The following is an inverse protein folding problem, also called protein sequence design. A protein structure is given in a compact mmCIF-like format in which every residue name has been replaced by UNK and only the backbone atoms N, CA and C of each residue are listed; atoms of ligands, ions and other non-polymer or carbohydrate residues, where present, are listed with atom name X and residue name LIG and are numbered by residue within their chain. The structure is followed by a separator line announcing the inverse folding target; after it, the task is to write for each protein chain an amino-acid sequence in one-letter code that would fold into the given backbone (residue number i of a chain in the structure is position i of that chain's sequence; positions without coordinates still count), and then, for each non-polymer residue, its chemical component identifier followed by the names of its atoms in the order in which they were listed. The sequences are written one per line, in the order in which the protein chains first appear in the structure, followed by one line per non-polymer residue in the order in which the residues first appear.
data_IF_159353430179
#
_entry.id   IF_159353430179
#
_cell.length_a   1.000
_cell.length_b   1.000
_cell.length_c   1.000
_cell.angle_alpha   90.00
_cell.angle_beta   90.00
_cell.angle_gamma   90.00
#
_symmetry.space_group_name_H-M   'P 1'
#
loop_
_entity.id
_entity.type
_entity.pdbx_description
1 polymer ?
#
# COMPACT_ATOMS: atom_id res chain seq x y z
N UNK A 1 11.56 -9.99 13.24
CA UNK A 1 10.25 -8.73 12.70
C UNK A 1 9.10 -9.56 12.48
N UNK A 2 8.39 -8.58 13.35
CA UNK A 2 6.42 -8.66 13.19
C UNK A 2 6.24 -9.28 12.26
N UNK A 3 5.79 -10.93 12.23
CA UNK A 3 4.76 -11.36 11.09
C UNK A 3 3.18 -11.01 11.04
N UNK A 4 2.91 -9.50 11.48
CA UNK A 4 1.42 -9.77 11.42
C UNK A 4 1.23 -8.84 10.68
N UNK A 5 1.79 -8.19 9.62
CA UNK A 5 1.89 -7.48 8.11
C UNK A 5 1.69 -8.09 6.90
N UNK A 6 2.33 -9.43 7.26
CA UNK A 6 2.69 -10.48 6.06
C UNK A 6 1.02 -11.06 5.97
N UNK A 7 0.53 -11.17 4.85
CA UNK A 7 -0.93 -11.63 4.67
C UNK A 7 -0.49 -11.91 3.45
N UNK A 8 -1.15 -13.93 3.46
CA UNK A 8 -0.80 -14.58 2.50
C UNK A 8 -2.10 -14.89 2.15
N UNK A 9 -2.32 -14.29 0.62
CA UNK A 9 -3.91 -14.85 -0.27
C UNK A 9 -3.15 -15.62 -1.18
N UNK A 10 -3.09 -16.64 -0.81
CA UNK A 10 -2.98 -17.74 -1.94
C UNK A 10 -1.84 -18.84 -1.12
N UNK A 11 -1.77 -19.93 -1.23
CA UNK A 11 -0.61 -20.91 -0.93
C UNK A 11 -0.31 -21.15 -2.88
N UNK A 12 0.44 -22.49 -2.59
CA UNK A 12 1.58 -22.63 -4.14
C UNK A 12 0.21 -23.05 -5.50
N UNK A 13 0.79 -22.28 -6.13
CA UNK A 13 0.14 -23.06 -7.54
C UNK A 13 0.91 -22.70 -8.50
N UNK A 14 0.38 -23.29 -9.90
CA UNK A 14 1.99 -23.31 -11.17
C UNK A 14 0.86 -22.42 -12.09
N UNK A 15 1.41 -21.36 -13.13
CA UNK A 15 1.15 -20.91 -14.06
C UNK A 15 2.11 -20.64 -15.32
N UNK A 16 1.56 -20.52 -16.54
CA UNK A 16 2.33 -20.34 -17.94
C UNK A 16 2.22 -18.79 -17.65
N UNK A 17 4.11 -18.45 -18.53
CA UNK A 17 3.44 -17.30 -19.38
C UNK A 17 3.39 -17.46 -20.60
N UNK A 18 3.86 -16.68 -21.04
CA UNK A 18 4.04 -16.63 -22.96
C UNK A 18 4.83 -16.84 -23.26
N UNK A 19 6.22 -17.74 -22.84
CA UNK A 19 6.75 -18.58 -23.41
C UNK A 19 6.41 -19.98 -23.85
N UNK A 20 4.95 -20.16 -22.90
CA UNK A 20 5.00 -21.27 -22.52
C UNK A 20 5.38 -22.50 -21.29
N UNK A 21 6.58 -21.59 -21.38
CA UNK A 21 7.17 -21.96 -19.68
C UNK A 21 6.26 -22.20 -18.41
N UNK A 22 6.28 -23.75 -17.90
CA UNK A 22 5.45 -23.54 -16.53
C UNK A 22 6.41 -22.86 -15.35
N UNK A 23 5.89 -21.62 -14.52
CA UNK A 23 6.45 -21.40 -13.61
C UNK A 23 5.52 -21.44 -12.59
N UNK A 24 6.22 -22.13 -11.48
CA UNK A 24 6.24 -22.48 -10.33
C UNK A 24 6.25 -21.77 -9.28
N UNK A 25 4.83 -21.21 -8.31
CA UNK A 25 4.57 -19.76 -7.83
C UNK A 25 4.47 -20.40 -5.99
N UNK A 26 5.36 -20.15 -5.20
CA UNK A 26 4.86 -20.16 -3.97
C UNK A 26 3.99 -19.80 -3.12
N UNK A 27 3.67 -18.83 -3.60
CA UNK A 27 1.85 -18.09 -3.41
C UNK A 27 2.36 -16.73 -3.53
N UNK A 28 1.12 -15.85 -3.24
CA UNK A 28 0.50 -14.63 -3.49
C UNK A 28 0.74 -14.02 -1.85
N UNK A 29 1.26 -13.02 -1.53
CA UNK A 29 1.28 -12.08 -0.43
C UNK A 29 1.11 -10.57 -0.49
N UNK A 30 0.85 -10.34 0.35
CA UNK A 30 0.35 -8.14 0.52
C UNK A 30 1.45 -7.85 1.97
N UNK A 31 1.69 -6.81 1.55
CA UNK A 31 2.54 -6.35 3.15
C UNK A 31 1.57 -4.83 3.37
N UNK A 32 1.54 -4.72 4.73
CA UNK A 32 1.00 -3.99 5.29
C UNK A 32 1.93 -2.55 5.26
N UNK A 33 2.45 -1.72 4.39
CA UNK A 33 3.37 -0.79 4.43
C UNK A 33 2.96 0.20 5.24
N UNK A 34 1.81 0.97 5.44
CA UNK A 34 1.21 1.75 5.78
C UNK A 34 1.60 3.05 5.56
N UNK A 35 1.14 3.16 3.83
CA UNK A 35 1.26 4.37 3.00
C UNK A 35 0.03 4.17 2.00
N UNK A 36 -1.18 3.46 2.69
CA UNK A 36 -2.43 3.85 2.00
C UNK A 36 -2.34 2.69 0.67
N UNK A 37 -1.51 2.20 -0.50
CA UNK A 37 -1.45 1.55 -1.15
C UNK A 37 -0.86 -0.12 -1.50
N UNK A 38 -1.18 -0.66 -2.16
CA UNK A 38 -1.41 -2.54 -1.59
C UNK A 38 -0.44 -3.01 -2.84
N UNK A 39 1.01 -2.95 -2.80
CA UNK A 39 1.94 -4.20 -3.52
C UNK A 39 1.64 -5.62 -3.65
N UNK A 40 1.32 -6.02 -4.59
CA UNK A 40 1.14 -7.51 -4.57
C UNK A 40 2.27 -8.22 -4.89
N UNK A 41 2.90 -8.89 -4.11
CA UNK A 41 4.37 -10.01 -4.13
C UNK A 41 3.85 -11.60 -4.59
N UNK A 42 4.35 -11.74 -5.65
CA UNK A 42 4.52 -13.18 -6.23
C UNK A 42 5.61 -14.03 -5.93
N UNK A 43 5.84 -14.72 -5.41
CA UNK A 43 7.11 -15.49 -5.11
C UNK A 43 7.25 -16.95 -5.75
N UNK A 44 8.61 -16.91 -5.91
CA UNK A 44 8.71 -18.18 -7.24
C UNK A 44 9.40 -19.21 -6.95
N UNK A 45 9.09 -20.46 -6.85
CA UNK A 45 9.76 -21.46 -6.04
C UNK A 45 11.59 -21.26 -7.36
N UNK A 46 11.70 -21.03 -8.06
CA UNK A 46 13.15 -20.69 -8.78
C UNK A 46 13.34 -19.56 -9.51
N UNK A 47 14.13 -19.05 -9.58
CA UNK A 47 14.73 -17.59 -10.10
C UNK A 47 14.44 -17.93 -11.72
N UNK A 48 14.34 -17.05 -12.48
CA UNK A 48 13.98 -16.61 -13.52
C UNK A 48 14.91 -16.18 -14.69
N UNK A 49 16.15 -15.82 -14.04
CA UNK A 49 17.43 -15.52 -14.49
C UNK A 49 17.49 -14.19 -15.60
N UNK A 50 16.91 -13.23 -15.22
CA UNK A 50 16.57 -11.49 -16.14
C UNK A 50 15.67 -11.83 -17.03
N UNK A 51 14.44 -12.62 -17.03
CA UNK A 51 13.10 -13.07 -17.64
C UNK A 51 11.95 -11.65 -17.02
N UNK A 52 11.56 -10.90 -17.07
CA UNK A 52 11.16 -9.76 -16.91
C UNK A 52 9.24 -10.27 -16.82
N UNK A 53 9.53 -11.01 -15.83
CA UNK A 53 7.96 -11.65 -16.09
C UNK A 53 6.98 -10.91 -15.33
N UNK A 54 7.65 -9.82 -14.33
CA UNK A 54 6.71 -8.37 -14.24
C UNK A 54 5.82 -8.22 -15.04
N UNK A 55 5.96 -8.23 -16.26
CA UNK A 55 5.54 -7.54 -17.81
C UNK A 55 5.43 -8.21 -18.63
N UNK A 56 4.82 -9.71 -18.24
CA UNK A 56 4.17 -10.77 -18.82
C UNK A 56 3.15 -10.64 -18.78
N UNK A 57 2.44 -10.38 -19.23
CA UNK A 57 0.71 -9.74 -19.47
C UNK A 57 -0.02 -11.43 -19.20
N UNK A 58 0.30 -12.69 -19.85
CA UNK A 58 -0.19 -13.78 -19.78
C UNK A 58 -0.44 -14.82 -18.65
N UNK A 59 1.12 -14.36 -18.19
CA UNK A 59 1.18 -14.83 -16.85
C UNK A 59 0.58 -13.66 -15.43
N UNK A 60 0.20 -12.46 -16.04
CA UNK A 60 -0.20 -11.55 -14.53
C UNK A 60 -1.79 -11.72 -14.66
N UNK A 61 -2.22 -12.14 -15.78
CA UNK A 61 -3.64 -12.47 -16.06
C UNK A 61 -3.91 -13.58 -15.52
N UNK A 62 -2.94 -14.72 -15.04
CA UNK A 62 -2.96 -15.88 -14.77
C UNK A 62 -3.27 -16.21 -13.50
N UNK A 63 -1.89 -15.14 -12.94
CA UNK A 63 -2.21 -14.77 -11.07
C UNK A 63 -3.59 -13.62 -11.01
N UNK A 64 -3.93 -13.08 -11.52
CA UNK A 64 -5.30 -12.59 -11.80
C UNK A 64 -6.10 -13.20 -11.92
N UNK A 65 -6.38 -14.14 -12.68
CA UNK A 65 -7.16 -15.13 -12.15
C UNK A 65 -7.17 -15.86 -10.97
N UNK A 66 -6.15 -16.56 -10.42
CA UNK A 66 -5.65 -17.30 -9.39
C UNK A 66 -6.85 -15.93 -8.61
N UNK A 67 -6.48 -14.70 -7.94
CA UNK A 67 -7.03 -14.06 -7.14
C UNK A 67 -8.83 -14.37 -7.08
N UNK A 68 -8.72 -14.26 -8.58
CA UNK A 68 -10.31 -14.19 -8.49
C UNK A 68 -11.47 -15.44 -8.45
N UNK A 69 -10.36 -16.73 -8.22
CA UNK A 69 -10.29 -18.05 -7.34
C UNK A 69 -10.84 -17.64 -5.95
N UNK A 70 -10.14 -16.42 -5.42
CA UNK A 70 -10.10 -16.22 -4.10
C UNK A 70 -10.82 -15.90 -3.48
N UNK A 71 -11.83 -15.00 -4.02
CA UNK A 71 -12.82 -13.99 -3.99
C UNK A 71 -12.20 -11.90 -4.73
N UNK A 72 -11.31 -11.94 -5.60
CA UNK A 72 -11.07 -10.39 -5.91
C UNK A 72 -12.05 -10.70 -7.14
N UNK A 73 -12.57 -9.51 -7.50
CA UNK A 73 -13.44 -9.15 -8.47
C UNK A 73 -13.54 -7.78 -9.05
N UNK A 74 -12.22 -7.03 -8.58
CA UNK A 74 -11.80 -5.75 -9.24
C UNK A 74 -11.28 -5.71 -10.58
N UNK A 75 -10.78 -4.80 -11.29
CA UNK A 75 -10.29 -4.77 -12.48
C UNK A 75 -8.37 -5.80 -12.45
N UNK A 76 -7.62 -5.08 -13.54
CA UNK A 76 -6.46 -5.92 -13.62
C UNK A 76 -5.58 -5.20 -13.11
N UNK A 77 -4.26 -5.63 -12.28
CA UNK A 77 -3.26 -5.22 -11.56
C UNK A 77 -2.33 -4.15 -12.92
N UNK A 78 -1.85 -3.27 -12.46
CA UNK A 78 -0.62 -2.12 -12.86
C UNK A 78 0.54 -2.78 -12.56
N UNK A 79 1.77 -2.17 -13.38
CA UNK A 79 3.17 -2.67 -12.98
C UNK A 79 4.00 -1.94 -11.96
N UNK A 80 4.10 -2.30 -11.05
CA UNK A 80 5.22 -2.19 -9.50
C UNK A 80 6.59 -0.88 -10.09
N UNK A 81 6.86 -0.80 -9.20
CA UNK A 81 8.00 0.07 -9.28
C UNK A 81 9.46 -0.90 -9.80
N UNK A 82 10.00 -0.83 -10.97
CA UNK A 82 11.15 -1.64 -10.89
C UNK A 82 12.40 -1.91 -9.81
N UNK A 83 12.71 -1.31 -9.33
CA UNK A 83 13.00 -1.59 -7.85
C UNK A 83 12.84 -2.50 -6.75
N UNK A 84 11.62 -2.92 -7.12
CA UNK A 84 10.84 -3.95 -5.84
C UNK A 84 10.75 -5.22 -6.82
N UNK A 85 11.27 -5.75 -7.92
CA UNK A 85 11.51 -6.63 -8.64
C UNK A 85 12.76 -7.70 -8.62
N UNK A 86 12.89 -8.60 -8.18
CA UNK A 86 13.96 -9.87 -7.67
C UNK A 86 13.57 -11.30 -8.65
N UNK A 87 15.05 -11.60 -8.82
CA UNK A 87 14.96 -13.27 -9.40
C UNK A 87 14.21 -13.63 -9.47
N UNK A 88 13.39 -13.94 -7.83
CA UNK A 88 12.17 -14.88 -7.66
C UNK A 88 11.30 -13.87 -7.02
N UNK A 89 11.16 -13.02 -7.19
CA UNK A 89 9.70 -12.44 -6.95
C UNK A 89 9.55 -11.22 -7.80
N UNK A 90 8.05 -11.07 -8.11
CA UNK A 90 7.41 -10.14 -8.54
C UNK A 90 6.44 -9.40 -8.12
N UNK A 91 6.57 -8.04 -8.56
CA UNK A 91 5.65 -7.05 -7.65
C UNK A 91 4.93 -6.53 -8.07
N UNK A 92 3.20 -6.45 -8.13
CA UNK A 92 2.46 -5.80 -9.19
C UNK A 92 1.45 -4.87 -7.99
N UNK A 93 1.13 -3.70 -8.65
CA UNK A 93 0.59 -2.44 -8.51
C UNK A 93 -0.89 -2.79 -8.10
N UNK A 94 -1.72 -2.93 -7.22
CA UNK A 94 -3.07 -3.29 -7.01
C UNK A 94 -3.80 -2.06 -7.15
N UNK A 95 -4.63 -2.26 -7.97
CA UNK A 95 -5.68 -0.98 -8.06
C UNK A 95 -6.53 -0.57 -6.76
N UNK A 96 -6.90 0.55 -6.24
CA UNK A 96 -7.55 0.89 -5.36
C UNK A 96 -9.08 -0.26 -5.31
N UNK A 97 -9.55 -0.94 -5.62
CA UNK A 97 -10.79 -2.03 -5.63
C UNK A 97 -10.07 -3.45 -4.46
N UNK A 98 -9.00 -3.06 -4.53
CA UNK A 98 -8.51 -4.21 -4.12
C UNK A 98 -8.39 -3.94 -3.16
N UNK A 99 -8.53 -3.25 -2.28
CA UNK A 99 -8.42 -2.76 -0.84
C UNK A 99 -9.71 -3.41 -0.06
N UNK A 100 -10.91 -3.50 -0.39
CA UNK A 100 -12.03 -4.64 -0.34
C UNK A 100 -11.55 -5.64 0.23
N UNK A 101 -11.16 -6.41 -1.10
CA UNK A 101 -10.62 -7.89 -1.03
C UNK A 101 -9.43 -8.09 -0.18
N UNK A 102 -8.40 -7.18 -0.31
CA UNK A 102 -7.82 -7.20 0.74
C UNK A 102 -7.99 -7.25 2.43
N UNK A 103 -8.58 -6.46 2.68
CA UNK A 103 -9.03 -6.46 3.87
C UNK A 103 -10.32 -7.60 4.42
N UNK A 104 -10.82 -7.91 3.42
CA UNK A 104 -11.42 -9.44 3.38
C UNK A 104 -10.50 -10.45 4.73
N UNK A 105 -9.01 -10.14 4.11
CA UNK A 105 -7.98 -11.27 4.46
C UNK A 105 -7.04 -10.53 5.46
N UNK A 106 -7.72 -9.65 5.99
CA UNK A 106 -7.23 -9.18 7.12
C UNK A 106 -6.19 -7.76 7.03
N UNK A 107 -6.51 -7.33 6.09
CA UNK A 107 -5.35 -6.35 5.81
C UNK A 107 -5.97 -4.97 6.40
N UNK A 108 -5.45 -4.30 7.18
CA UNK A 108 -5.72 -2.89 7.80
C UNK A 108 -4.93 -1.49 7.41
N UNK A 109 -6.01 -0.80 7.05
CA UNK A 109 -5.34 0.31 6.25
C UNK A 109 -4.38 1.11 7.00
N UNK A 110 -3.28 0.72 7.44
CA UNK A 110 -2.54 1.95 8.93
C UNK A 110 -2.30 3.10 8.40
N UNK A 111 -2.37 3.54 6.91
CA UNK A 111 -2.15 4.87 6.53
C UNK A 111 -3.57 5.90 7.26
N UNK A 112 -4.54 4.98 7.72
CA UNK A 112 -5.77 5.63 7.93
C UNK A 112 -5.45 5.91 9.38
N UNK A 113 -5.06 4.60 9.95
CA UNK A 113 -5.23 4.45 11.16
C UNK A 113 -4.25 5.96 12.06
N UNK A 114 -2.64 5.87 11.09
CA UNK A 114 -2.38 6.97 11.45
C UNK A 114 -2.25 8.80 10.82
N UNK A 115 -3.82 8.76 10.11
CA UNK A 115 -4.01 10.64 10.01
C UNK A 115 -5.02 10.36 11.03
N UNK A 116 -5.73 9.35 11.67
CA UNK A 116 -6.46 10.01 12.74
C UNK A 116 -5.69 10.55 13.54
N UNK A 117 -4.42 9.97 13.82
CA UNK A 117 -3.57 10.58 15.32
C UNK A 117 -3.05 12.16 14.83
N UNK A 118 -3.07 12.43 13.70
CA UNK A 118 -2.18 13.41 13.10
C UNK A 118 -3.63 14.99 13.30
N UNK A 119 -4.62 14.67 13.55
CA UNK A 119 -5.62 15.69 13.95
C UNK A 119 -6.01 16.11 15.32
N UNK A 120 -5.41 15.36 16.54
CA UNK A 120 -4.57 15.90 17.62
C UNK A 120 -3.89 17.26 17.29
N UNK A 121 -3.56 17.83 16.85
CA UNK A 121 -2.52 18.81 16.39
C UNK A 121 -3.84 19.73 17.07
N UNK A 122 -4.45 20.19 18.23
CA UNK A 122 -5.32 21.19 18.26
C UNK A 122 -4.68 22.43 18.02
N UNK A 123 -5.45 23.47 16.98
CA UNK A 123 -4.61 24.52 16.67
C UNK A 123 -4.91 25.62 18.40
N UNK A 124 -3.84 25.46 18.56
CA UNK A 124 -3.52 26.64 20.10
C UNK A 124 -4.62 27.43 19.90
N UNK A 125 -5.48 27.68 20.03
CA UNK A 125 -6.56 28.37 19.96
C UNK A 125 -6.22 29.61 21.20
N UNK A 126 -5.67 29.18 22.27
CA UNK A 126 -4.92 30.25 23.66
C UNK A 126 -4.17 30.76 22.57
N UNK A 127 -2.95 30.76 22.01
CA UNK A 127 -2.02 31.03 21.05
C UNK A 127 -2.12 32.46 21.13
N UNK A 128 -3.55 32.09 19.80
CA UNK A 128 -4.04 33.22 19.27
C UNK A 128 -4.73 34.18 20.06
N UNK A 129 -5.45 34.09 20.80
CA UNK A 129 -5.95 34.82 22.02
C UNK A 129 -4.70 35.52 22.45
N UNK A 130 -3.69 34.93 23.11
CA UNK A 130 -2.52 35.51 23.60
C UNK A 130 -1.89 36.67 22.95
N UNK A 131 -2.06 36.36 21.86
CA UNK A 131 -1.14 37.50 21.05
C UNK A 131 -2.29 38.15 20.67
N UNK A 132 -3.80 38.35 20.46
CA UNK A 132 -4.92 39.08 20.00
C UNK A 132 -5.05 40.15 21.95
N UNK A 133 -4.54 39.53 22.82
CA UNK A 133 -4.75 40.24 24.01
C UNK A 133 -3.14 41.02 24.40
N UNK A 134 -1.76 40.57 23.83
CA UNK A 134 -0.59 41.71 24.17
C UNK A 134 -1.14 43.02 22.90
N UNK A 135 -1.44 42.33 21.80
CA UNK A 135 -1.78 43.65 21.26
C UNK A 135 -2.57 44.64 21.10
N UNK A 136 -3.77 44.64 21.80
CA UNK A 136 -4.60 44.98 22.08
C UNK A 136 -4.24 45.82 23.60
N UNK A 137 -3.27 45.50 24.36
CA UNK A 137 -2.86 46.14 25.78
C UNK A 137 -1.71 47.00 25.26
N UNK A 138 -0.93 46.85 24.10
CA UNK A 138 0.37 47.73 23.16
C UNK A 138 -0.49 48.85 22.73
N UNK A 139 -1.47 48.86 22.28
CA UNK A 139 -2.58 49.73 21.71
C UNK A 139 -3.37 50.66 22.53
N UNK A 140 -3.77 50.34 23.70
CA UNK A 140 -4.34 51.26 24.85
C UNK A 140 -3.03 52.08 25.85
N UNK A 141 -2.06 51.23 25.63
CA UNK A 141 -0.71 52.29 26.62
C UNK A 141 -0.30 52.85 25.42
N UNK A 142 -0.66 52.98 24.13
CA UNK A 142 0.13 54.48 22.97
C UNK A 142 -1.30 55.19 23.18
N UNK A 143 -2.01 54.96 23.34
CA UNK A 143 -3.57 56.13 23.49
C UNK A 143 -3.34 56.83 24.82
N UNK A 144 -2.52 56.14 26.18
CA UNK A 144 -3.04 57.34 27.19
C UNK A 144 -1.43 57.89 27.23
N UNK A 145 -0.32 58.01 26.59
CA UNK A 145 0.24 58.42 26.28
C UNK A 145 0.82 59.73 25.89
N UNK A 146 -0.92 60.69 25.55
CA UNK A 146 -0.99 61.97 24.56
C UNK A 146 -1.60 62.56 25.77
#
# INVERSE_FOLDING_TARGET
MNNQTDIKLSGPFSAKDSSGQLRNIKGIRIFDEGYGMIDVYVDFASGFEDDPLHEDQVLINAIIRRLRTLGYRGPDFGLADAGLQDDRLIVLQAPEPFNEFAASKGWRNLAEEFADDDEDLVPDSSLAALISAMEADALIRRLRAH
#
